data_IF_883885371275
#
_entry.id   IF_883885371275
#
_cell.length_a   1.000
_cell.length_b   1.000
_cell.length_c   1.000
_cell.angle_alpha   90.00
_cell.angle_beta   90.00
_cell.angle_gamma   90.00
#
_symmetry.space_group_name_H-M   'P 1'
#
loop_
_entity.id
_entity.type
_entity.pdbx_description
1 polymer ?
#
# COMPACT_ATOMS: atom_id res chain seq x y z
N UNK A 1 -23.59 4.27 -12.33
CA UNK A 1 -23.99 3.71 -13.75
C UNK A 1 -22.82 3.13 -14.46
N UNK A 2 -22.66 1.79 -15.19
CA UNK A 2 -22.01 1.16 -15.44
C UNK A 2 -21.74 0.74 -17.21
N UNK A 3 -20.46 1.63 -17.80
CA UNK A 3 -20.89 0.97 -19.05
C UNK A 3 -19.58 0.02 -20.01
N UNK A 4 -19.56 0.02 -21.20
CA UNK A 4 -18.62 -1.17 -21.47
C UNK A 4 -18.78 -0.73 -23.00
N UNK A 5 -17.39 -0.95 -23.40
CA UNK A 5 -16.57 -0.88 -25.10
C UNK A 5 -15.75 -1.35 -25.16
N UNK A 6 -15.84 -2.06 -26.59
CA UNK A 6 -14.47 -2.72 -26.88
C UNK A 6 -13.38 -2.09 -27.71
N UNK A 7 -12.26 -1.69 -27.43
CA UNK A 7 -11.29 -1.29 -28.02
C UNK A 7 -10.40 -1.96 -28.67
N UNK A 8 -10.70 -3.29 -29.26
CA UNK A 8 -10.50 -3.97 -30.34
C UNK A 8 -10.97 -6.01 -30.41
N UNK A 9 -10.34 -6.49 -30.79
CA UNK A 9 -11.04 -7.61 -30.75
C UNK A 9 -10.83 -8.22 -29.49
N UNK A 10 -10.06 -7.77 -28.35
CA UNK A 10 -9.18 -8.74 -27.48
C UNK A 10 -9.62 -7.83 -26.25
N UNK A 11 -10.05 -6.07 -25.94
CA UNK A 11 -9.87 -5.68 -25.42
C UNK A 11 -10.88 -5.03 -24.68
N UNK A 12 -11.63 -5.05 -23.84
CA UNK A 12 -12.50 -4.12 -23.25
C UNK A 12 -12.31 -3.29 -22.07
N UNK A 13 -13.08 -1.92 -22.39
CA UNK A 13 -13.18 -1.12 -21.02
C UNK A 13 -14.02 -1.05 -19.94
N UNK A 14 -14.25 -1.18 -19.21
CA UNK A 14 -15.71 -1.16 -18.13
C UNK A 14 -14.81 0.23 -17.36
N UNK A 15 -16.31 1.12 -17.49
CA UNK A 15 -16.27 2.01 -17.08
C UNK A 15 -17.49 2.60 -15.89
N UNK A 16 -17.18 2.60 -14.82
CA UNK A 16 -18.37 3.18 -13.89
C UNK A 16 -18.37 4.74 -13.46
N UNK A 17 -19.67 4.68 -13.56
CA UNK A 17 -19.93 6.80 -12.98
C UNK A 17 -20.23 6.68 -12.10
N UNK A 18 -19.99 7.68 -10.93
CA UNK A 18 -20.54 8.36 -9.53
C UNK A 18 -20.32 9.38 -9.63
N UNK A 19 -20.67 9.86 -8.58
CA UNK A 19 -21.58 11.64 -8.43
C UNK A 19 -20.21 12.07 -8.18
N UNK A 20 -18.86 11.17 -7.24
CA UNK A 20 -17.89 11.63 -7.01
C UNK A 20 -16.70 11.47 -7.50
N UNK A 21 -17.03 10.78 -9.04
CA UNK A 21 -15.63 10.83 -9.86
C UNK A 21 -15.83 8.90 -10.58
N UNK A 22 -14.91 8.65 -10.78
CA UNK A 22 -14.53 8.12 -11.72
C UNK A 22 -14.17 6.40 -11.66
N UNK A 23 -14.30 5.42 -12.17
CA UNK A 23 -13.26 4.26 -12.12
C UNK A 23 -13.63 3.41 -13.67
N UNK A 24 -12.43 3.12 -13.77
CA UNK A 24 -12.73 2.07 -15.19
C UNK A 24 -11.22 1.18 -15.36
N UNK A 25 -11.58 0.04 -15.94
CA UNK A 25 -10.50 -0.96 -15.61
C UNK A 25 -10.31 -1.61 -17.23
N UNK A 26 -9.57 -2.53 -17.54
CA UNK A 26 -9.14 -3.01 -18.67
C UNK A 26 -9.85 -4.54 -18.40
N UNK A 27 -10.40 -5.41 -19.70
CA UNK A 27 -10.45 -6.48 -19.40
C UNK A 27 -9.99 -7.21 -20.91
N UNK A 28 -9.61 -8.27 -20.74
CA UNK A 28 -8.76 -8.84 -21.70
C UNK A 28 -9.26 -10.43 -21.78
N UNK A 29 -9.25 -10.57 -23.39
CA UNK A 29 -9.63 -11.73 -23.62
C UNK A 29 -8.73 -12.21 -24.66
N UNK A 30 -8.21 -13.77 -24.33
CA UNK A 30 -7.39 -14.39 -25.52
C UNK A 30 -6.03 -14.18 -25.66
N UNK A 31 -5.38 -12.92 -25.13
CA UNK A 31 -4.09 -12.34 -25.07
C UNK A 31 -3.09 -13.56 -24.40
N UNK A 32 -2.22 -13.76 -25.37
CA UNK A 32 -0.63 -14.24 -25.16
C UNK A 32 0.12 -13.65 -24.75
N UNK A 33 1.21 -13.50 -23.82
CA UNK A 33 2.13 -12.64 -23.60
C UNK A 33 1.88 -11.48 -22.97
N UNK A 34 2.64 -10.23 -23.65
CA UNK A 34 2.62 -9.32 -22.89
C UNK A 34 1.28 -8.11 -22.89
N UNK A 35 0.83 -7.63 -21.91
CA UNK A 35 -0.47 -7.06 -22.00
C UNK A 35 -0.28 -5.79 -22.56
N UNK A 36 -1.32 -5.43 -23.70
CA UNK A 36 -1.15 -3.66 -24.44
C UNK A 36 -0.94 -2.51 -23.17
N UNK A 37 0.04 -1.90 -23.30
CA UNK A 37 -0.01 -0.58 -22.41
C UNK A 37 -1.28 -0.08 -22.39
N UNK A 38 -1.76 0.12 -21.09
CA UNK A 38 -3.14 1.05 -20.78
C UNK A 38 -3.05 2.55 -20.71
N UNK A 39 -3.53 3.67 -20.46
CA UNK A 39 -3.93 4.91 -20.85
C UNK A 39 -2.86 5.62 -20.03
N UNK A 40 -2.85 7.08 -20.75
CA UNK A 40 -1.52 7.57 -19.93
C UNK A 40 -2.83 8.89 -19.72
N UNK A 41 -2.40 9.32 -17.80
CA UNK A 41 -2.82 10.44 -17.44
C UNK A 41 -2.64 11.88 -18.47
N UNK A 42 -2.95 12.90 -18.73
CA UNK A 42 -2.37 13.71 -19.19
C UNK A 42 -2.51 14.75 -18.06
N UNK A 43 -1.22 15.47 -17.67
CA UNK A 43 -1.79 16.07 -16.57
C UNK A 43 -0.80 17.75 -16.86
N UNK A 44 -1.13 19.00 -17.23
CA UNK A 44 -0.70 20.20 -18.22
C UNK A 44 0.19 20.63 -17.20
N UNK A 45 1.34 20.92 -18.00
CA UNK A 45 2.39 21.83 -17.28
C UNK A 45 1.73 23.17 -16.48
N UNK A 46 1.95 23.24 -15.70
CA UNK A 46 1.36 24.28 -14.58
C UNK A 46 0.66 23.79 -13.88
N UNK A 47 0.14 22.92 -14.15
CA UNK A 47 -1.44 22.24 -13.31
C UNK A 47 -0.71 21.75 -11.65
N UNK A 48 -1.43 22.51 -10.59
CA UNK A 48 -0.96 22.13 -9.31
C UNK A 48 -0.88 20.74 -8.54
N UNK A 49 -0.31 19.98 -8.43
CA UNK A 49 0.12 19.21 -7.80
C UNK A 49 0.91 18.56 -6.99
N UNK A 50 0.36 17.17 -5.59
CA UNK A 50 1.01 17.25 -4.54
C UNK A 50 1.06 15.80 -5.09
N UNK A 51 1.96 15.14 -5.76
CA UNK A 51 2.31 13.71 -6.02
C UNK A 51 3.71 13.33 -5.23
N UNK A 52 3.66 12.31 -4.50
CA UNK A 52 4.77 11.51 -3.62
C UNK A 52 5.55 10.96 -5.13
N UNK A 53 6.58 11.05 -5.24
CA UNK A 53 7.89 10.51 -6.20
C UNK A 53 8.06 8.98 -5.58
N UNK A 54 7.76 8.62 -6.32
CA UNK A 54 8.33 6.58 -6.54
C UNK A 54 9.96 6.96 -5.46
N UNK A 55 9.87 6.44 -4.17
CA UNK A 55 11.03 6.05 -3.84
C UNK A 55 10.97 4.96 -2.68
N UNK A 56 12.28 4.18 -1.93
CA UNK A 56 12.18 3.60 -0.87
C UNK A 56 11.79 3.80 0.51
N UNK A 57 11.64 5.40 0.50
CA UNK A 57 11.66 6.06 1.77
C UNK A 57 10.49 7.01 1.63
N UNK A 58 9.51 7.03 1.81
CA UNK A 58 8.40 7.93 1.54
C UNK A 58 7.69 8.99 2.60
N UNK A 59 8.24 8.22 3.48
CA UNK A 59 7.71 9.71 5.26
C UNK A 59 8.39 10.90 4.87
N UNK A 60 7.65 11.41 4.22
CA UNK A 60 8.13 13.09 4.24
C UNK A 60 7.40 13.96 3.71
N UNK A 61 7.38 15.44 3.31
CA UNK A 61 6.60 16.12 2.66
C UNK A 61 6.80 16.37 1.76
N UNK A 62 5.70 16.08 0.36
CA UNK A 62 5.70 16.46 -0.76
C UNK A 62 4.87 17.97 -0.96
N UNK A 63 5.80 18.94 -1.28
CA UNK A 63 5.34 19.55 -1.40
C UNK A 63 3.63 20.44 -2.95
N UNK A 64 3.29 21.67 -2.91
CA UNK A 64 2.66 21.81 -4.15
C UNK A 64 4.20 22.01 -5.31
N UNK A 65 3.67 21.13 -6.77
CA UNK A 65 4.90 21.25 -7.52
C UNK A 65 3.33 21.18 -9.07
N UNK A 66 4.29 22.38 -9.84
CA UNK A 66 3.29 22.55 -10.95
C UNK A 66 4.08 22.11 -12.32
N UNK A 67 5.03 21.84 -11.83
CA UNK A 67 6.25 21.03 -13.34
C UNK A 67 6.01 19.78 -13.26
N UNK A 68 5.95 19.35 -15.12
CA UNK A 68 6.29 18.41 -15.23
C UNK A 68 7.95 17.74 -14.73
N UNK A 69 8.48 18.17 -14.66
CA UNK A 69 10.08 17.74 -14.54
C UNK A 69 9.76 17.70 -12.76
N UNK A 70 11.03 15.97 -13.10
CA UNK A 70 10.89 15.24 -12.12
C UNK A 70 12.45 16.08 -11.14
N UNK A 71 12.66 16.23 -10.41
CA UNK A 71 13.18 16.68 -9.37
C UNK A 71 13.34 15.62 -7.98
N UNK A 72 14.72 15.15 -7.91
CA UNK A 72 15.02 13.89 -7.55
C UNK A 72 14.79 14.85 -5.72
N UNK A 73 13.79 14.04 -4.94
CA UNK A 73 13.39 13.79 -3.82
C UNK A 73 14.71 12.90 -2.63
N UNK A 74 15.32 13.86 -1.76
CA UNK A 74 15.79 13.06 -0.92
C UNK A 74 15.59 12.04 -0.17
N UNK A 75 16.00 10.90 -0.11
CA UNK A 75 14.84 9.78 0.98
C UNK A 75 15.31 10.72 2.46
N UNK A 76 13.92 10.64 2.74
CA UNK A 76 14.15 11.34 4.09
C UNK A 76 14.48 10.30 5.20
N UNK A 77 14.36 9.24 5.06
CA UNK A 77 15.19 7.87 6.32
C UNK A 77 16.79 7.75 6.53
N UNK A 78 17.29 8.66 5.17
CA UNK A 78 18.48 8.26 5.25
C UNK A 78 19.13 6.87 4.70
N UNK A 79 18.25 6.13 4.50
CA UNK A 79 18.77 4.43 4.75
C UNK A 79 18.54 3.57 3.11
N UNK A 80 17.79 4.68 2.62
CA UNK A 80 17.37 4.26 1.37
C UNK A 80 17.72 4.70 0.18
N UNK A 81 18.30 5.07 -0.70
CA UNK A 81 18.22 6.02 -2.00
C UNK A 81 17.51 5.46 -3.45
N UNK A 82 16.80 6.40 -3.39
CA UNK A 82 15.78 6.09 -5.13
C UNK A 82 16.87 5.34 -5.97
N UNK A 83 16.60 4.34 -6.30
CA UNK A 83 17.06 3.94 -7.74
C UNK A 83 17.30 4.31 -8.66
N UNK A 84 18.14 4.44 -9.24
CA UNK A 84 18.79 4.93 -10.61
C UNK A 84 17.05 4.55 -11.29
N UNK A 85 16.96 5.62 -11.94
CA UNK A 85 15.81 5.15 -13.29
C UNK A 85 14.53 5.57 -12.47
N UNK A 86 14.37 5.76 -11.44
CA UNK A 86 12.96 5.92 -10.47
C UNK A 86 12.57 7.59 -10.53
N UNK A 87 13.11 8.56 -11.18
CA UNK A 87 13.41 9.55 -11.42
C UNK A 87 11.88 10.04 -11.79
N UNK A 88 11.19 9.36 -13.19
CA UNK A 88 10.06 9.71 -13.28
C UNK A 88 8.91 9.11 -13.07
N UNK A 89 8.84 8.36 -12.21
CA UNK A 89 8.02 7.28 -11.38
C UNK A 89 7.50 8.61 -10.06
N UNK A 90 5.99 8.45 -9.99
CA UNK A 90 5.02 8.94 -8.71
C UNK A 90 3.84 7.61 -8.32
N UNK A 91 4.01 7.56 -7.01
CA UNK A 91 3.15 7.24 -6.23
C UNK A 91 1.80 7.42 -6.04
N UNK A 92 0.85 6.46 -5.76
CA UNK A 92 -0.49 6.51 -5.75
C UNK A 92 -0.89 6.68 -4.32
N UNK A 93 -1.19 8.09 -3.32
CA UNK A 93 -2.63 8.65 -4.57
C UNK A 93 -1.61 9.65 -5.07
N UNK A 94 -2.22 10.34 -6.40
CA UNK A 94 -1.82 11.69 -6.74
C UNK A 94 -2.95 12.45 -7.01
N UNK A 95 -2.70 13.18 -5.85
CA UNK A 95 -3.82 14.42 -6.01
C UNK A 95 -3.57 15.82 -6.70
N UNK A 96 -4.09 16.31 -7.97
CA UNK A 96 -4.10 17.87 -8.39
C UNK A 96 -4.95 18.41 -8.50
N UNK A 97 -4.91 20.00 -9.06
CA UNK A 97 -5.84 20.87 -8.94
C UNK A 97 -5.78 21.21 -10.20
N UNK A 98 -6.90 20.32 -11.15
CA UNK A 98 -6.79 20.89 -12.56
C UNK A 98 -7.59 22.50 -13.46
N UNK A 99 -8.48 23.16 -11.75
CA UNK A 99 -9.15 23.66 -12.17
C UNK A 99 -9.27 24.55 -10.36
N UNK A 100 -9.58 25.66 -10.32
CA UNK A 100 -9.05 26.29 -8.96
C UNK A 100 -10.75 25.90 -8.44
N UNK A 101 -9.82 25.31 -6.89
CA UNK A 101 -10.80 24.75 -6.05
C UNK A 101 -11.46 22.80 -6.76
N UNK A 102 -11.01 22.96 -7.72
CA UNK A 102 -11.65 21.59 -8.28
C UNK A 102 -10.32 20.78 -8.40
N UNK A 103 -10.69 19.70 -7.34
CA UNK A 103 -9.83 18.41 -7.32
C UNK A 103 -9.84 16.76 -7.59
N UNK A 104 -8.82 16.87 -8.50
CA UNK A 104 -8.71 14.92 -8.70
C UNK A 104 -7.63 14.29 -8.18
N UNK A 105 -8.30 13.29 -7.72
CA UNK A 105 -7.05 12.33 -7.13
C UNK A 105 -7.22 11.35 -7.85
N UNK A 106 -5.93 10.61 -8.11
CA UNK A 106 -6.00 9.42 -9.00
C UNK A 106 -5.41 8.14 -7.93
N UNK A 107 -5.75 7.19 -8.69
CA UNK A 107 -5.69 5.84 -7.33
C UNK A 107 -6.16 4.74 -8.15
N UNK A 108 -6.01 3.83 -7.41
CA UNK A 108 -5.97 2.19 -8.02
C UNK A 108 -7.24 1.77 -6.59
N UNK A 109 -7.99 0.72 -7.09
CA UNK A 109 -8.77 0.26 -6.36
C UNK A 109 -8.72 -1.53 -6.88
N UNK A 110 -9.50 -2.54 -5.67
CA UNK A 110 -9.41 -3.74 -6.08
C UNK A 110 -8.51 -4.36 -6.18
N UNK A 111 -7.12 -4.27 -6.00
CA UNK A 111 -5.96 -5.13 -6.33
C UNK A 111 -6.20 -5.89 -5.90
N UNK A 112 -6.61 -7.35 -6.40
CA UNK A 112 -6.27 -8.84 -6.63
C UNK A 112 -5.22 -9.60 -6.38
N UNK A 113 -5.23 -11.09 -5.73
CA UNK A 113 -4.21 -11.79 -5.86
C UNK A 113 -3.77 -12.00 -7.69
N UNK A 114 -2.74 -11.69 -7.82
CA UNK A 114 -1.82 -12.06 -9.04
C UNK A 114 -1.52 -10.37 -10.04
N UNK A 115 -2.20 -9.41 -9.31
CA UNK A 115 -2.13 -8.17 -9.78
C UNK A 115 -0.32 -7.51 -8.99
N UNK A 116 -0.16 -6.84 -9.93
CA UNK A 116 1.59 -6.09 -9.36
C UNK A 116 0.92 -4.97 -8.87
N UNK A 117 1.37 -3.88 -8.11
CA UNK A 117 1.13 -2.71 -7.84
C UNK A 117 1.75 -1.67 -9.09
N UNK A 118 0.96 -0.73 -9.40
CA UNK A 118 1.57 0.20 -10.85
C UNK A 118 1.90 1.55 -9.90
N UNK A 119 2.68 2.31 -10.40
CA UNK A 119 3.03 3.77 -10.58
C UNK A 119 3.11 4.36 -11.64
N UNK A 120 2.76 5.97 -11.86
CA UNK A 120 2.58 6.57 -12.75
C UNK A 120 4.62 7.01 -13.20
N UNK A 121 4.41 6.78 -14.38
CA UNK A 121 5.43 7.41 -14.99
C UNK A 121 5.50 8.16 -16.21
N UNK A 122 5.92 9.58 -16.29
CA UNK A 122 5.75 10.44 -16.82
C UNK A 122 6.73 10.97 -17.73
N UNK A 123 6.43 11.40 -19.09
CA UNK A 123 7.19 11.48 -19.97
C UNK A 123 6.16 13.09 -20.49
N UNK A 124 7.03 14.22 -20.01
CA UNK A 124 6.30 15.43 -19.95
C UNK A 124 5.31 15.04 -19.25
N UNK A 125 3.79 15.78 -20.24
CA UNK A 125 2.78 15.67 -19.02
C UNK A 125 2.02 14.69 -19.68
N UNK A 126 2.24 13.88 -20.34
CA UNK A 126 1.51 12.36 -19.97
C UNK A 126 2.25 11.19 -18.87
N UNK A 127 1.24 10.84 -17.71
CA UNK A 127 1.90 10.21 -16.68
C UNK A 127 1.29 8.54 -17.79
N UNK A 128 1.61 7.42 -17.74
CA UNK A 128 1.39 6.38 -18.12
C UNK A 128 1.61 5.53 -16.73
N UNK A 129 0.24 4.85 -16.63
CA UNK A 129 0.08 3.62 -15.74
C UNK A 129 1.40 2.50 -16.24
N UNK A 130 1.96 2.68 -15.38
CA UNK A 130 3.41 1.18 -15.24
C UNK A 130 3.46 0.51 -14.41
N UNK A 131 3.31 -1.18 -14.85
CA UNK A 131 3.64 -1.34 -13.28
C UNK A 131 5.03 -1.70 -12.83
N UNK A 132 5.16 -1.94 -11.35
CA UNK A 132 5.96 -2.01 -11.37
C UNK A 132 7.06 -3.34 -11.24
N UNK A 133 7.94 -3.48 -11.95
CA UNK A 133 8.81 -4.32 -12.27
C UNK A 133 10.10 -4.29 -11.52
N UNK A 134 9.83 -3.66 -10.20
CA UNK A 134 10.97 -3.99 -9.17
C UNK A 134 10.77 -5.08 -8.21
N UNK A 135 9.65 -5.84 -8.40
CA UNK A 135 9.47 -7.01 -7.88
C UNK A 135 9.45 -8.05 -9.23
N UNK A 136 10.43 -8.87 -9.21
CA UNK A 136 10.45 -9.62 -10.04
C UNK A 136 9.84 -11.08 -10.11
N UNK A 137 8.25 -10.31 -10.49
CA UNK A 137 7.00 -11.20 -10.61
C UNK A 137 7.45 -11.38 -12.12
N UNK A 138 7.56 -12.56 -12.67
CA UNK A 138 7.29 -13.11 -14.13
C UNK A 138 6.04 -12.70 -14.17
N UNK A 139 5.77 -11.92 -15.38
CA UNK A 139 4.15 -11.23 -15.61
C UNK A 139 3.69 -12.53 -16.02
N UNK A 140 4.90 -13.04 -16.95
CA UNK A 140 4.89 -14.18 -17.77
C UNK A 140 3.98 -15.61 -17.60
N UNK A 141 3.60 -15.28 -16.19
CA UNK A 141 2.51 -16.63 -15.40
C UNK A 141 1.18 -16.32 -15.34
N UNK A 142 0.75 -15.14 -15.34
CA UNK A 142 -0.34 -14.42 -14.92
C UNK A 142 -1.68 -14.35 -16.36
N UNK A 143 -2.42 -15.57 -15.97
CA UNK A 143 -3.64 -15.03 -17.15
C UNK A 143 -4.22 -13.84 -16.36
N UNK A 144 -3.54 -12.66 -16.40
CA UNK A 144 -4.76 -11.33 -16.27
C UNK A 144 -5.74 -11.56 -17.16
N UNK A 145 -7.32 -11.50 -16.83
CA UNK A 145 -8.12 -11.35 -17.91
C UNK A 145 -8.91 -10.14 -17.12
N UNK A 146 -8.22 -9.22 -16.24
CA UNK A 146 -8.33 -7.91 -15.87
C UNK A 146 -7.38 -7.24 -15.20
N UNK A 147 -7.45 -5.56 -15.25
CA UNK A 147 -6.55 -4.73 -14.15
C UNK A 147 -7.41 -4.43 -13.15
N UNK A 148 -6.50 -4.10 -12.27
CA UNK A 148 -7.05 -2.78 -11.00
C UNK A 148 -8.04 -2.10 -11.12
N UNK A 149 -9.37 -1.68 -10.63
CA UNK A 149 -9.69 -0.42 -11.31
C UNK A 149 -8.97 0.81 -11.12
N UNK A 150 -8.86 1.43 -11.77
CA UNK A 150 -8.31 2.97 -12.48
C UNK A 150 -9.51 4.01 -11.99
N UNK A 151 -9.10 4.57 -10.60
CA UNK A 151 -10.07 5.97 -10.12
C UNK A 151 -9.62 6.97 -9.70
N UNK A 152 -10.29 8.20 -10.24
CA UNK A 152 -10.41 9.37 -10.34
C UNK A 152 -11.51 9.85 -9.82
N UNK A 153 -11.18 10.58 -8.32
CA UNK A 153 -12.17 11.00 -7.64
C UNK A 153 -12.28 12.82 -7.70
N UNK A 154 -13.63 12.83 -8.05
CA UNK A 154 -13.50 14.67 -8.58
C UNK A 154 -14.58 15.84 -7.49
N UNK A 155 -14.00 16.49 -7.42
CA UNK A 155 -14.91 17.54 -6.25
C UNK A 155 -13.70 18.30 -5.65
N UNK A 156 -14.39 19.15 -5.02
CA UNK A 156 -13.83 19.98 -3.58
C UNK A 156 -12.87 19.17 -2.93
N UNK A 157 -12.03 20.05 -2.44
CA UNK A 157 -10.81 18.80 -1.26
C UNK A 157 -12.23 18.08 -0.12
N UNK A 158 -12.96 18.54 0.28
CA UNK A 158 -14.03 18.15 0.93
C UNK A 158 -14.71 17.07 0.33
N UNK A 159 -15.16 17.10 -0.65
CA UNK A 159 -15.91 15.75 -1.58
C UNK A 159 -14.26 14.84 -1.56
N UNK A 160 -13.04 15.28 -2.20
CA UNK A 160 -12.12 13.83 -2.15
C UNK A 160 -11.93 13.28 -0.98
N UNK A 161 -11.76 14.49 0.02
CA UNK A 161 -11.66 13.42 1.41
C UNK A 161 -12.42 12.25 2.19
N UNK A 162 -13.69 12.81 1.68
CA UNK A 162 -15.14 12.21 2.39
C UNK A 162 -15.52 10.67 1.22
N UNK A 163 -14.69 10.88 0.04
CA UNK A 163 -15.06 9.81 -0.53
C UNK A 163 -14.68 8.19 -0.56
N UNK A 164 -16.12 7.39 -0.62
CA UNK A 164 -15.36 6.43 -0.66
C UNK A 164 -15.32 5.19 -2.01
N UNK A 165 -15.38 5.98 -2.91
CA UNK A 165 -15.20 5.02 -4.24
C UNK A 165 -14.47 4.57 -4.33
N UNK A 166 -13.18 3.96 -3.65
CA UNK A 166 -12.62 2.99 -3.34
C UNK A 166 -12.75 1.70 -2.99
N UNK A 167 -13.47 2.54 -1.62
CA UNK A 167 -14.26 0.94 -1.04
C UNK A 167 -15.41 0.53 -2.19
N UNK A 168 -15.84 1.59 -2.74
CA UNK A 168 -17.29 1.01 -3.84
C UNK A 168 -17.22 0.38 -4.63
N UNK A 169 -16.29 0.31 -5.51
CA UNK A 169 -15.95 -0.18 -6.48
C UNK A 169 -14.97 -1.40 -6.25
N UNK A 170 -14.12 -1.60 -4.83
CA UNK A 170 -13.94 -2.81 -4.44
C UNK A 170 -14.68 -4.07 -3.94
N UNK A 171 -14.26 -5.15 -4.06
CA UNK A 171 -14.84 -5.90 -3.74
C UNK A 171 -15.44 -6.36 -2.26
N UNK A 172 -16.22 -6.44 -1.84
CA UNK A 172 -17.29 -6.41 -0.77
C UNK A 172 -16.09 -7.30 0.41
N UNK A 173 -15.60 -7.28 1.70
CA UNK A 173 -15.18 -7.60 2.54
C UNK A 173 -15.51 -9.50 2.49
N UNK A 174 -14.73 -9.94 2.69
CA UNK A 174 -15.06 -11.37 2.69
C UNK A 174 -14.93 -11.69 4.48
N UNK A 175 -14.54 -11.16 4.80
CA UNK A 175 -14.38 -11.64 6.41
C UNK A 175 -15.99 -11.71 7.18
N UNK A 176 -16.61 -12.48 7.58
CA UNK A 176 -18.13 -12.79 7.69
C UNK A 176 -18.19 -11.94 9.32
N UNK A 177 -17.00 -12.07 10.50
CA UNK A 177 -17.77 -11.46 11.52
C UNK A 177 -16.32 -10.43 11.72
N UNK A 178 -16.86 -9.16 11.58
CA UNK A 178 -16.22 -8.00 11.76
C UNK A 178 -16.12 -7.32 13.04
N UNK A 179 -16.64 -8.03 13.98
CA UNK A 179 -16.67 -7.24 15.43
C UNK A 179 -16.08 -7.38 16.37
N UNK A 180 -14.91 -8.28 15.79
CA UNK A 180 -12.93 -7.97 16.82
C UNK A 180 -12.22 -7.15 16.51
N UNK A 181 -12.85 -6.49 14.69
CA UNK A 181 -11.70 -5.69 14.12
C UNK A 181 -12.70 -3.81 14.61
N UNK A 182 -11.55 -3.44 15.90
CA UNK A 182 -11.62 -1.83 16.39
C UNK A 182 -10.40 -0.99 16.09
N UNK A 183 -10.61 0.20 15.23
CA UNK A 183 -9.72 1.35 15.18
C UNK A 183 -9.01 1.66 17.21
N UNK A 184 -7.72 2.21 17.26
CA UNK A 184 -7.64 2.30 18.01
C UNK A 184 -5.73 2.70 18.17
N UNK A 185 -5.76 3.76 19.32
CA UNK A 185 -4.27 4.08 18.96
C UNK A 185 -3.47 2.46 19.91
N UNK A 186 -2.05 2.49 19.63
CA UNK A 186 -0.97 1.53 19.58
C UNK A 186 0.45 1.82 20.19
N UNK A 187 0.59 1.77 21.02
CA UNK A 187 2.53 1.83 21.68
C UNK A 187 2.98 1.11 20.45
N UNK A 188 3.73 1.86 20.12
CA UNK A 188 4.91 1.46 19.19
C UNK A 188 6.09 1.40 19.08
N UNK A 189 7.21 0.18 19.21
CA UNK A 189 8.46 -0.02 19.78
C UNK A 189 9.03 0.95 18.72
N UNK A 190 9.47 0.17 17.52
CA UNK A 190 10.30 0.22 16.44
C UNK A 190 11.04 1.88 16.43
N UNK A 191 10.46 2.87 16.81
CA UNK A 191 10.92 4.14 16.37
C UNK A 191 12.16 4.55 17.21
N UNK A 192 11.60 4.27 18.66
CA UNK A 192 12.29 4.79 19.65
C UNK A 192 13.64 4.00 20.04
N UNK A 193 13.35 2.40 19.70
CA UNK A 193 14.65 1.81 19.86
C UNK A 193 15.09 0.74 19.19
N UNK A 194 14.92 1.42 17.61
CA UNK A 194 15.22 0.90 16.59
C UNK A 194 15.50 -0.88 16.45
N UNK A 195 14.21 -2.07 16.28
CA UNK A 195 14.37 -3.35 16.08
C UNK A 195 14.34 -3.42 17.88
N UNK A 196 13.97 -3.04 18.48
CA UNK A 196 13.74 -3.38 20.34
C UNK A 196 12.54 -4.59 20.46
N UNK A 197 11.99 -5.18 19.45
CA UNK A 197 10.59 -6.14 19.52
C UNK A 197 11.97 -7.75 19.72
N UNK A 198 12.75 -7.48 19.82
CA UNK A 198 13.27 -9.10 20.45
C UNK A 198 13.68 -8.83 21.60
N UNK A 199 13.52 -8.05 22.19
CA UNK A 199 13.84 -7.75 23.67
C UNK A 199 12.49 -7.25 24.69
N UNK A 200 12.26 -8.94 25.63
CA UNK A 200 10.92 -8.65 26.42
C UNK A 200 10.95 -7.37 27.45
N UNK A 201 12.18 -7.02 27.89
CA UNK A 201 11.81 -5.86 28.82
C UNK A 201 11.56 -4.49 28.33
N UNK A 202 11.70 -4.22 26.73
CA UNK A 202 11.33 -3.53 26.11
C UNK A 202 10.11 -3.34 25.58
N UNK A 203 9.55 -4.64 25.79
CA UNK A 203 8.03 -5.03 24.78
C UNK A 203 7.21 -4.39 26.23
N UNK A 204 7.75 -4.81 27.62
CA UNK A 204 7.37 -4.93 28.40
C UNK A 204 6.75 -3.69 29.07
N UNK A 205 7.55 -2.65 28.73
CA UNK A 205 7.61 -1.17 28.67
C UNK A 205 6.52 -0.64 28.14
N UNK A 206 6.30 -0.55 27.21
CA UNK A 206 5.52 -0.46 25.60
C UNK A 206 3.91 -1.21 26.42
N UNK A 207 3.39 -2.45 26.73
CA UNK A 207 2.73 -2.69 27.39
C UNK A 207 2.62 -1.80 28.49
N UNK A 208 3.06 -1.60 29.58
CA UNK A 208 2.62 -0.82 30.68
C UNK A 208 2.58 0.66 30.49
N UNK A 209 3.21 1.49 29.41
CA UNK A 209 2.72 2.55 29.01
C UNK A 209 1.47 2.53 28.36
N UNK A 210 0.98 1.47 27.68
CA UNK A 210 -0.43 1.30 26.82
C UNK A 210 -1.19 1.46 28.06
N UNK A 211 -0.98 0.81 29.04
CA UNK A 211 -1.78 0.74 30.22
C UNK A 211 -2.22 1.75 30.53
N UNK A 212 -0.86 2.78 30.88
CA UNK A 212 -0.60 4.24 31.64
C UNK A 212 -1.70 5.42 30.96
N UNK A 213 -1.58 5.08 29.99
CA UNK A 213 -2.06 5.89 28.63
C UNK A 213 -4.07 5.20 27.65
N UNK A 214 -4.25 4.44 28.45
CA UNK A 214 -5.28 3.47 28.37
C UNK A 214 -5.22 3.32 26.74
N UNK A 215 -4.41 2.77 26.16
CA UNK A 215 -4.39 2.21 24.88
C UNK A 215 -4.47 1.39 24.67
N UNK A 216 -5.17 0.81 23.46
CA UNK A 216 -6.04 -0.31 23.07
C UNK A 216 -4.74 -1.41 23.20
N UNK A 217 -3.77 -1.18 22.45
CA UNK A 217 -2.51 -1.93 21.79
C UNK A 217 -1.65 -1.63 21.55
N UNK A 218 -0.40 -2.83 21.88
CA UNK A 218 0.50 -2.51 21.53
C UNK A 218 0.86 -3.42 20.01
N UNK A 219 1.99 -2.43 19.38
CA UNK A 219 2.94 -3.11 18.12
C UNK A 219 4.49 -3.83 18.30
N UNK A 220 4.25 -5.00 18.54
CA UNK A 220 5.39 -6.32 18.44
C UNK A 220 5.68 -6.24 16.83
N UNK A 221 6.99 -5.21 16.75
CA UNK A 221 7.53 -5.14 15.07
C UNK A 221 8.81 -6.21 14.75
N UNK A 222 9.07 -5.52 13.49
CA UNK A 222 10.33 -6.75 13.20
C UNK A 222 11.66 -7.16 14.35
N UNK A 223 11.65 -8.13 14.15
CA UNK A 223 12.73 -9.61 14.49
C UNK A 223 12.45 -9.61 16.19
N UNK A 224 10.91 -9.82 16.43
CA UNK A 224 9.91 -10.63 17.53
C UNK A 224 10.28 -12.01 17.33
N UNK A 225 10.38 -12.51 16.54
CA UNK A 225 10.90 -13.94 16.25
C UNK A 225 12.74 -14.73 16.33
N UNK A 226 13.35 -13.53 16.90
CA UNK A 226 14.85 -13.48 17.07
C UNK A 226 14.71 -13.37 18.86
N UNK A 227 13.97 -13.26 19.85
CA UNK A 227 13.48 -13.27 21.02
C UNK A 227 15.10 -13.32 21.93
N UNK A 228 14.93 -12.42 22.54
CA UNK A 228 16.42 -12.51 23.15
C UNK A 228 15.89 -13.58 24.81
N UNK A 229 16.99 -14.88 24.67
CA UNK A 229 16.73 -15.79 25.91
C UNK A 229 16.99 -14.79 27.62
N UNK A 230 15.99 -15.11 28.70
CA UNK A 230 15.42 -16.53 28.86
C UNK A 230 13.66 -16.33 28.07
N UNK A 231 13.44 -15.34 27.80
CA UNK A 231 12.24 -15.06 27.04
C UNK A 231 11.59 -15.55 25.38
N UNK A 232 10.17 -15.73 25.53
CA UNK A 232 9.74 -16.02 23.89
C UNK A 232 8.92 -15.11 23.75
N UNK A 233 8.35 -15.04 22.62
CA UNK A 233 7.15 -13.76 21.77
C UNK A 233 6.11 -14.58 22.52
N UNK A 234 5.51 -15.53 22.90
CA UNK A 234 4.61 -15.88 23.36
C UNK A 234 4.53 -15.49 24.92
N UNK A 235 5.71 -15.30 25.46
CA UNK A 235 5.79 -14.76 26.89
C UNK A 235 5.28 -12.99 26.67
N UNK A 236 5.88 -12.82 25.65
CA UNK A 236 5.48 -10.59 25.67
C UNK A 236 4.12 -11.12 25.67
N UNK A 237 3.68 -11.67 24.59
CA UNK A 237 1.94 -11.69 24.18
C UNK A 237 1.37 -12.05 25.28
N UNK A 238 2.05 -13.22 26.32
CA UNK A 238 1.02 -13.22 27.36
C UNK A 238 1.04 -12.20 28.13
N UNK A 239 2.14 -11.80 28.63
CA UNK A 239 2.34 -10.01 29.65
C UNK A 239 1.33 -9.24 28.89
N UNK A 240 1.15 -8.80 27.64
CA UNK A 240 -0.03 -7.81 26.84
C UNK A 240 -1.18 -8.47 27.20
N UNK A 241 -1.84 -9.18 27.11
CA UNK A 241 -3.00 -9.76 27.07
C UNK A 241 -3.51 -10.07 28.90
N UNK A 242 -2.57 -10.42 29.88
CA UNK A 242 -2.49 -10.48 31.29
C UNK A 242 -2.66 -9.28 31.60
N UNK A 243 -1.95 -7.68 31.11
CA UNK A 243 -2.87 -6.19 31.18
C UNK A 243 -3.51 -5.82 30.13
N UNK A 244 -5.04 -6.58 29.69
CA UNK A 244 -5.62 -6.26 28.73
C UNK A 244 -5.50 -5.58 27.47
N UNK A 245 -4.09 -5.71 27.22
CA UNK A 245 -3.67 -4.42 25.78
C UNK A 245 -3.60 -5.68 24.69
N UNK A 246 -4.14 -5.46 23.49
CA UNK A 246 -4.13 -6.41 22.64
C UNK A 246 -2.81 -6.67 21.81
N UNK A 247 -2.03 -7.45 21.54
CA UNK A 247 -0.89 -7.23 20.69
C UNK A 247 -0.93 -7.34 19.29
N UNK A 248 -0.21 -6.63 18.51
CA UNK A 248 -0.23 -7.09 17.19
C UNK A 248 1.34 -7.26 16.94
N UNK A 249 1.35 -8.11 15.65
CA UNK A 249 2.74 -8.87 15.63
C UNK A 249 2.74 -8.23 13.59
N UNK A 250 4.00 -7.71 13.82
CA UNK A 250 4.01 -7.22 12.39
C UNK A 250 4.94 -8.48 11.92
N UNK A 251 4.68 -9.07 10.46
CA UNK A 251 4.87 -9.59 9.31
C UNK A 251 5.04 -9.23 7.94
N UNK A 252 6.59 -9.47 7.43
CA UNK A 252 6.90 -8.74 6.48
C UNK A 252 6.44 -9.54 5.37
N UNK A 253 5.39 -8.76 4.69
CA UNK A 253 4.58 -9.06 3.22
C UNK A 253 5.92 -9.56 1.78
N UNK A 254 7.26 -8.74 1.71
CA UNK A 254 8.37 -8.35 0.98
C UNK A 254 8.76 -9.67 0.93
N UNK A 255 9.30 -10.10 -0.29
CA UNK A 255 10.27 -11.33 -0.55
C UNK A 255 11.70 -10.48 -0.45
N UNK A 256 12.54 -10.03 0.18
CA UNK A 256 13.78 -9.37 -0.04
C UNK A 256 13.87 -8.69 -0.96
N UNK A 257 13.38 -7.94 -1.29
CA UNK A 257 13.37 -6.25 -2.11
C UNK A 257 14.40 -5.01 -1.42
N UNK A 258 14.93 -5.90 0.07
CA UNK A 258 16.25 -4.62 0.58
C UNK A 258 16.74 -5.76 0.78
N UNK A 259 18.10 -5.81 0.86
CA UNK A 259 18.86 -6.27 1.38
C UNK A 259 18.93 -5.94 2.94
N UNK A 260 18.69 -6.91 3.84
CA UNK A 260 19.31 -6.67 5.34
C UNK A 260 18.14 -6.00 5.53
N UNK A 261 16.75 -6.07 5.19
CA UNK A 261 15.28 -5.64 5.91
C UNK A 261 15.33 -6.66 6.59
N UNK A 262 14.44 -6.40 8.10
CA UNK A 262 14.52 -7.03 9.41
C UNK A 262 12.94 -7.84 8.91
N UNK A 263 12.81 -9.35 9.01
CA UNK A 263 12.32 -10.03 8.86
C UNK A 263 11.93 -11.11 9.90
N UNK A 264 10.89 -11.36 9.56
CA UNK A 264 10.47 -12.75 10.63
C UNK A 264 11.17 -14.02 9.71
N UNK A 265 11.76 -15.15 10.13
CA UNK A 265 12.23 -16.50 9.56
C UNK A 265 11.22 -16.76 8.64
N UNK A 266 9.46 -16.53 8.78
CA UNK A 266 8.72 -17.28 8.37
C UNK A 266 8.89 -15.99 7.09
N UNK A 267 8.55 -16.42 5.69
CA UNK A 267 7.80 -15.87 4.45
C UNK A 267 6.51 -15.86 4.22
N UNK A 268 5.50 -14.78 4.28
CA UNK A 268 4.48 -14.90 4.16
C UNK A 268 3.84 -15.58 2.41
N UNK A 269 5.02 -15.23 1.36
CA UNK A 269 4.75 -15.77 0.24
C UNK A 269 4.96 -17.45 0.24
N UNK A 270 4.97 -18.25 1.39
CA UNK A 270 5.66 -19.33 1.39
C UNK A 270 4.27 -20.31 1.89
N UNK A 271 3.18 -20.81 1.07
CA UNK A 271 2.36 -21.12 1.48
C UNK A 271 1.80 -21.99 2.96
N UNK A 272 2.85 -22.97 3.00
CA UNK A 272 3.59 -23.36 4.22
C UNK A 272 3.65 -23.12 5.52
N UNK A 273 4.34 -22.13 4.79
CA UNK A 273 4.83 -21.37 6.32
C UNK A 273 3.66 -20.40 6.53
N UNK A 274 2.96 -19.81 5.86
CA UNK A 274 1.93 -18.81 6.23
C UNK A 274 0.50 -19.36 6.99
N UNK A 275 0.51 -20.79 6.54
CA UNK A 275 -0.60 -21.45 7.03
C UNK A 275 -0.06 -21.92 8.57
N UNK A 276 0.55 -22.13 8.64
CA UNK A 276 1.04 -22.62 10.05
C UNK A 276 1.52 -20.83 11.30
N UNK A 277 1.76 -20.00 10.57
CA UNK A 277 1.91 -18.86 11.27
C UNK A 277 0.58 -18.15 11.61
N UNK A 278 -0.47 -18.56 10.45
CA UNK A 278 -2.03 -17.93 11.04
C UNK A 278 -2.31 -19.06 12.01
N UNK A 279 -2.21 -20.55 11.83
CA UNK A 279 -3.21 -20.89 12.96
C UNK A 279 -2.21 -20.72 14.56
N UNK A 280 -1.14 -20.38 14.21
CA UNK A 280 -0.07 -19.97 15.66
C UNK A 280 -0.81 -18.51 15.94
N UNK A 281 -1.66 -17.70 14.93
CA UNK A 281 -1.66 -16.20 15.66
C UNK A 281 -3.04 -16.26 16.16
N UNK A 282 -3.69 -17.44 15.54
CA UNK A 282 -5.11 -17.73 16.13
C UNK A 282 -5.37 -18.26 17.31
N UNK A 283 -4.00 -19.19 18.12
CA UNK A 283 -4.06 -19.43 19.76
C UNK A 283 -3.86 -18.15 20.50
#
# INVERSE_FOLDING_TARGET
NEYQTALGKNVRLVLRLYNDGVAFRYEYTGIQGNLPPEHAYVIPEGTKRWMQQWCDSYEGFFPLDTTCQVKPVPSYSGVFKSAEGWNNRWGYPALIEPQDGVFALITEANIEKGHSASCLYNEGERFRVTPDETFNFQLSTFNFKKTPWRVIIIGSLEDVVQSTLVTDVSNPCQIKDTSWIHPGVVSWIYWAYNHGSNDYDIIKKYVDMAVTLHLSYVLIDAEWDTMKAPYTIEDAVNYAKSKGIKPLIWYNSSVGWVDGAPTPKFRLNKPEDREKEFAWCEQ
#
